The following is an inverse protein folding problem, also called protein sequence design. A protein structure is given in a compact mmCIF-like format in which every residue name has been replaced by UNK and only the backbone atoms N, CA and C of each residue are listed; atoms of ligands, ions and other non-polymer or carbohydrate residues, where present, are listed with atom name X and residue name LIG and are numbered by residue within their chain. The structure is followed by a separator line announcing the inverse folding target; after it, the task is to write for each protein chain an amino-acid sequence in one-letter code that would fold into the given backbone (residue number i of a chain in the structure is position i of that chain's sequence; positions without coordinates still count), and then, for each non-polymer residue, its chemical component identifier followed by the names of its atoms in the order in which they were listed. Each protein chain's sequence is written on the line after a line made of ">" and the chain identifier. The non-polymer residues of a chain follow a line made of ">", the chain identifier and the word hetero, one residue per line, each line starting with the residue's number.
data_IF_328368860698
#
_entry.id   IF_328368860698
#
_cell.length_a   1.000
_cell.length_b   1.000
_cell.length_c   1.000
_cell.angle_alpha   90.00
_cell.angle_beta   90.00
_cell.angle_gamma   90.00
#
_symmetry.space_group_name_H-M   'P 1'
#
loop_
_entity.id
_entity.type
_entity.pdbx_description
1 polymer ?
#
# COMPACT_ATOMS: atom_id res chain seq x y z
N UNK A 1 7.04 11.55 -1.14
CA UNK A 1 6.08 10.18 -1.43
C UNK A 1 6.32 10.42 -2.79
N UNK A 2 5.95 9.87 -3.78
CA UNK A 2 5.18 10.33 -5.34
C UNK A 2 4.09 9.26 -5.44
N UNK A 3 3.15 9.49 -6.50
CA UNK A 3 1.54 8.99 -6.53
C UNK A 3 1.52 9.25 -8.03
N UNK A 4 1.05 7.90 -8.48
CA UNK A 4 0.19 8.14 -9.53
C UNK A 4 -1.01 7.93 -10.07
N UNK A 5 -1.67 9.62 -10.32
CA UNK A 5 -3.21 10.19 -10.13
C UNK A 5 -3.69 9.34 -10.74
N UNK A 6 -5.09 8.78 -10.21
CA UNK A 6 -6.17 7.99 -10.58
C UNK A 6 -6.11 6.57 -10.89
N UNK A 7 -4.51 6.13 -10.96
CA UNK A 7 -4.35 4.63 -10.56
C UNK A 7 -5.50 4.07 -9.79
N UNK A 8 -5.48 4.20 -8.92
CA UNK A 8 -6.41 3.36 -7.97
C UNK A 8 -7.89 2.81 -8.93
N UNK A 9 -8.53 3.16 -10.02
CA UNK A 9 -9.76 3.14 -10.61
C UNK A 9 -9.37 2.31 -11.65
N UNK A 10 -7.79 2.22 -11.96
CA UNK A 10 -7.77 1.05 -13.48
C UNK A 10 -7.24 -0.53 -12.37
N UNK A 11 -6.43 -1.11 -13.34
CA UNK A 11 -6.26 -2.46 -13.21
C UNK A 11 -5.58 -3.23 -11.90
N UNK A 12 -5.79 -4.03 -11.00
CA UNK A 12 -5.23 -4.33 -10.03
C UNK A 12 -3.81 -5.31 -10.49
N UNK A 13 -2.71 -4.97 -9.97
CA UNK A 13 -1.18 -5.52 -10.27
C UNK A 13 -0.82 -6.27 -9.18
N UNK A 14 -0.23 -7.55 -10.07
CA UNK A 14 0.24 -8.44 -8.75
C UNK A 14 1.61 -7.96 -8.46
N UNK A 15 2.13 -8.26 -7.34
CA UNK A 15 3.00 -7.88 -6.59
C UNK A 15 3.89 -9.16 -6.02
N UNK A 16 3.98 -10.03 -7.05
CA UNK A 16 4.77 -11.21 -7.17
C UNK A 16 5.61 -11.26 -8.66
N UNK A 17 6.62 -11.23 -8.66
CA UNK A 17 7.29 -11.59 -9.48
C UNK A 17 8.08 -12.87 -9.52
N UNK A 18 8.16 -13.70 -10.51
CA UNK A 18 9.42 -15.18 -10.25
C UNK A 18 8.52 -16.04 -9.87
N UNK A 19 7.44 -16.01 -9.21
CA UNK A 19 7.02 -17.07 -8.00
C UNK A 19 7.38 -16.12 -6.56
N UNK A 20 7.88 -14.98 -6.41
CA UNK A 20 8.40 -14.59 -5.27
C UNK A 20 7.57 -13.31 -4.73
N UNK A 21 6.97 -13.29 -3.59
CA UNK A 21 5.93 -11.99 -3.09
C UNK A 21 7.00 -10.74 -2.86
N UNK A 22 7.50 -9.79 -3.55
CA UNK A 22 7.78 -8.78 -3.89
C UNK A 22 7.67 -7.80 -2.78
N UNK A 23 5.89 -7.40 -2.67
CA UNK A 23 5.37 -6.23 -2.06
C UNK A 23 5.11 -4.94 -3.35
N UNK A 24 5.79 -5.00 -4.12
CA UNK A 24 5.70 -3.93 -5.28
C UNK A 24 5.54 -4.64 -6.64
N UNK A 25 5.02 -3.44 -8.10
CA UNK A 25 4.45 -3.80 -9.18
C UNK A 25 6.04 -4.35 -9.59
N UNK A 26 6.01 -4.85 -11.02
CA UNK A 26 7.40 -5.23 -11.49
C UNK A 26 7.83 -3.93 -12.13
N UNK A 27 8.71 -3.92 -12.87
CA UNK A 27 9.84 -2.78 -13.47
C UNK A 27 8.75 -1.86 -14.79
N UNK A 28 8.26 -2.85 -15.79
CA UNK A 28 7.58 -2.78 -16.71
C UNK A 28 6.43 -2.03 -16.36
N UNK A 29 5.20 -1.85 -14.94
CA UNK A 29 4.89 -1.22 -14.68
C UNK A 29 5.27 0.33 -13.83
N UNK A 30 6.25 -0.50 -13.12
CA UNK A 30 7.14 1.27 -12.68
C UNK A 30 7.37 2.03 -13.83
N UNK A 31 8.03 1.31 -15.02
CA UNK A 31 8.42 2.26 -16.42
C UNK A 31 7.44 3.19 -16.97
N UNK A 32 6.13 2.16 -17.02
CA UNK A 32 5.14 3.07 -17.54
C UNK A 32 4.56 4.05 -16.65
N UNK A 33 5.18 4.14 -15.79
CA UNK A 33 3.80 5.12 -14.82
C UNK A 33 4.99 6.12 -14.07
N UNK A 34 6.00 5.79 -13.96
CA UNK A 34 7.36 7.05 -13.31
C UNK A 34 6.92 8.06 -14.03
N UNK A 35 6.97 8.53 -15.06
CA UNK A 35 6.75 9.63 -15.45
C UNK A 35 5.32 10.35 -15.84
N UNK A 36 4.11 9.81 -14.93
CA UNK A 36 3.15 10.18 -14.59
C UNK A 36 2.92 10.52 -13.17
N UNK A 37 3.81 9.97 -12.68
CA UNK A 37 3.95 10.34 -11.06
C UNK A 37 4.06 11.91 -10.12
N UNK A 38 3.46 11.94 -9.30
CA UNK A 38 3.48 13.53 -8.78
C UNK A 38 3.88 13.22 -7.64
N UNK A 39 4.84 14.36 -7.21
CA UNK A 39 5.10 14.18 -5.98
C UNK A 39 3.79 14.74 -4.94
N UNK A 40 3.90 14.17 -3.60
CA UNK A 40 2.99 14.25 -2.60
C UNK A 40 4.08 15.35 -1.53
N UNK A 41 3.89 16.53 -1.62
CA UNK A 41 4.69 17.69 -0.87
C UNK A 41 3.79 18.60 -0.06
N UNK A 42 4.09 18.41 1.28
CA UNK A 42 3.31 19.11 2.50
C UNK A 42 4.38 19.74 3.56
N UNK A 43 3.67 20.66 4.55
CA UNK A 43 4.59 20.82 5.11
C UNK A 43 4.28 19.97 6.93
N UNK A 44 5.11 20.39 7.80
CA UNK A 44 5.36 19.69 9.53
C UNK A 44 3.34 19.65 9.65
N UNK A 45 3.37 18.24 10.11
CA UNK A 45 1.63 18.30 10.58
C UNK A 45 0.39 18.07 9.39
N UNK A 46 1.25 18.01 7.97
CA UNK A 46 0.04 18.03 6.93
C UNK A 46 -0.27 16.10 6.98
N UNK A 47 -1.44 15.92 6.53
CA UNK A 47 -1.55 14.51 6.11
C UNK A 47 -1.93 14.50 4.93
N UNK A 48 -1.58 13.19 4.19
CA UNK A 48 -1.87 12.31 3.24
C UNK A 48 -2.71 11.28 3.14
N UNK A 49 -4.21 11.50 2.65
CA UNK A 49 -5.04 10.49 2.26
C UNK A 49 -4.81 10.00 1.42
N UNK A 50 -4.38 8.79 1.11
CA UNK A 50 -4.87 7.87 -0.23
C UNK A 50 -5.66 6.72 -0.28
N UNK A 51 -6.07 6.22 -1.96
CA UNK A 51 -6.45 5.25 -1.95
C UNK A 51 -5.43 4.22 -1.76
N UNK A 52 -6.04 2.49 -0.85
CA UNK A 52 -4.87 2.10 -0.74
C UNK A 52 -4.25 1.05 -2.39
N UNK A 53 -5.29 0.97 -3.11
CA UNK A 53 -4.74 0.69 -4.56
C UNK A 53 -3.92 1.98 -5.22
N UNK A 54 -3.81 2.86 -4.53
CA UNK A 54 -3.27 3.87 -5.64
C UNK A 54 -1.45 3.48 -5.66
N UNK A 55 -1.10 3.28 -7.47
CA UNK A 55 0.40 3.10 -7.30
C UNK A 55 1.12 4.72 -6.50
N UNK A 56 2.22 3.90 -5.99
CA UNK A 56 2.98 5.18 -4.84
C UNK A 56 3.99 4.37 -4.75
N UNK A 57 5.37 5.36 -4.28
CA UNK A 57 6.47 5.02 -4.23
C UNK A 57 7.05 6.09 -3.30
N UNK A 58 8.56 5.91 -3.23
CA UNK A 58 9.40 6.88 -2.32
C UNK A 58 11.07 6.48 -3.41
N UNK A 59 11.56 7.17 -3.24
CA UNK A 59 13.45 6.57 -3.41
C UNK A 59 13.20 6.84 -2.04
N UNK A 60 14.73 6.67 -2.47
CA UNK A 60 15.65 5.85 -0.95
C UNK A 60 15.75 7.30 -0.66
N UNK A 61 16.15 7.43 0.92
CA UNK A 61 16.30 8.22 1.38
C UNK A 61 17.58 8.58 1.19
N UNK A 62 18.36 9.93 0.57
CA UNK A 62 19.88 10.46 0.02
C UNK A 62 20.32 11.33 1.27
N UNK A 63 19.88 11.24 2.01
CA UNK A 63 19.75 12.66 3.30
C UNK A 63 20.47 11.76 4.27
N UNK A 64 21.43 12.24 6.05
CA UNK A 64 21.62 11.73 6.30
C UNK A 64 20.43 12.03 7.87
N UNK A 65 19.60 12.59 7.61
CA UNK A 65 18.20 13.06 8.51
C UNK A 65 17.45 11.33 8.40
N UNK A 66 17.08 11.15 9.19
CA UNK A 66 15.69 10.64 9.50
C UNK A 66 14.30 10.71 8.95
N UNK A 67 13.76 9.84 7.75
CA UNK A 67 12.75 9.82 7.64
C UNK A 67 11.46 9.19 7.83
N UNK A 68 10.84 9.78 9.06
CA UNK A 68 9.79 9.14 9.87
C UNK A 68 8.65 9.35 8.85
N UNK A 69 8.05 8.03 9.11
CA UNK A 69 6.63 7.76 8.59
C UNK A 69 5.36 7.01 9.30
N UNK A 70 4.36 7.94 9.44
CA UNK A 70 3.24 7.44 10.57
C UNK A 70 2.35 6.94 9.63
N UNK A 71 1.91 5.77 9.75
CA UNK A 71 0.42 5.05 8.54
C UNK A 71 -0.58 4.69 9.36
N UNK A 72 -1.54 4.93 9.07
CA UNK A 72 -2.78 4.92 9.57
C UNK A 72 -3.64 4.36 8.54
N UNK A 73 -4.42 3.21 8.64
CA UNK A 73 -5.39 2.55 7.80
C UNK A 73 -6.43 2.26 8.63
N UNK A 74 -7.46 2.93 7.79
CA UNK A 74 -8.94 2.95 7.75
C UNK A 74 -9.57 1.91 6.54
N UNK A 75 -10.39 1.52 6.88
CA UNK A 75 -11.70 0.30 6.14
C UNK A 75 -12.56 0.76 6.39
N UNK A 76 -13.70 0.44 4.87
CA UNK A 76 -15.07 0.91 5.08
C UNK A 76 -15.49 0.07 5.94
N UNK A 77 -16.70 0.13 7.00
CA UNK A 77 -17.39 -1.05 7.72
C UNK A 77 -17.60 -2.30 7.16
N UNK A 78 -18.26 -2.00 5.59
CA UNK A 78 -18.84 -2.39 5.09
C UNK A 78 -17.72 -3.41 3.82
N UNK A 79 -16.39 -3.47 4.25
CA UNK A 79 -15.33 -4.32 3.61
C UNK A 79 -14.81 -5.44 4.53
N UNK A 80 -14.98 -6.51 3.79
CA UNK A 80 -13.94 -7.47 4.46
C UNK A 80 -12.69 -7.81 4.16
N UNK A 81 -11.48 -8.01 5.14
CA UNK A 81 -10.18 -8.23 5.11
C UNK A 81 -10.17 -9.44 3.96
N UNK A 82 -9.14 -9.97 2.99
CA UNK A 82 -9.19 -10.79 2.57
C UNK A 82 -8.59 -11.81 2.84
N UNK A 83 -8.02 -11.34 4.27
CA UNK A 83 -6.92 -12.76 4.87
C UNK A 83 -6.46 -11.72 6.62
N UNK A 84 -5.81 -12.02 7.24
CA UNK A 84 -5.77 -11.74 8.63
C UNK A 84 -4.47 -10.60 8.50
N UNK A 85 -4.91 -9.69 9.46
CA UNK A 85 -4.29 -8.26 9.41
C UNK A 85 -2.80 -8.84 9.87
N UNK A 86 -1.63 -8.41 9.20
CA UNK A 86 -0.35 -8.83 9.91
C UNK A 86 0.06 -8.09 10.98
N UNK A 87 -0.71 -6.56 10.72
CA UNK A 87 -0.33 -5.75 12.06
C UNK A 87 -1.45 -5.99 13.55
N UNK A 88 -2.03 -6.94 13.74
CA UNK A 88 -3.00 -6.97 14.60
C UNK A 88 -2.79 -5.96 16.08
N UNK A 89 -3.60 -5.21 16.51
CA UNK A 89 -3.69 -4.13 17.29
C UNK A 89 -5.06 -4.13 18.25
N UNK A 90 -5.10 -3.32 19.34
CA UNK A 90 -6.09 -3.55 20.02
C UNK A 90 -7.15 -2.72 19.82
N UNK A 91 -7.01 -1.69 18.53
CA UNK A 91 -8.35 -0.88 17.69
C UNK A 91 -8.52 -1.30 16.66
N UNK A 92 -8.30 -3.20 16.19
CA UNK A 92 -8.44 -3.38 15.11
C UNK A 92 -10.27 -3.43 15.54
N UNK A 93 -11.06 -3.43 14.17
CA UNK A 93 -12.48 -3.67 14.28
C UNK A 93 -13.05 -2.29 14.58
N UNK A 94 -12.47 -1.32 15.20
CA UNK A 94 -13.22 -0.02 16.19
C UNK A 94 -13.66 0.68 14.91
N UNK A 95 -14.89 1.28 15.28
CA UNK A 95 -15.78 2.13 14.88
C UNK A 95 -15.55 3.37 15.29
N UNK A 96 -14.69 4.58 14.03
CA UNK A 96 -14.46 5.74 14.40
C UNK A 96 -15.01 6.76 13.99
N UNK A 97 -15.97 6.11 12.79
CA UNK A 97 -17.07 7.09 12.37
C UNK A 97 -18.17 6.27 12.09
N UNK A 98 -19.45 6.91 12.46
CA UNK A 98 -21.05 5.98 11.28
C UNK A 98 -21.08 4.77 12.55
N UNK A 99 -21.97 3.64 11.70
CA UNK A 99 -22.16 2.61 12.68
C UNK A 99 -21.91 1.45 11.74
N UNK A 100 -22.37 0.41 12.94
CA UNK A 100 -21.93 -1.14 11.88
C UNK A 100 -23.14 -1.39 11.19
N UNK A 101 -22.94 -1.40 9.86
CA UNK A 101 -24.72 -1.92 9.11
C UNK A 101 -24.83 -3.30 9.29
N UNK A 102 -23.86 -4.28 8.92
CA UNK A 102 -23.69 -6.26 9.21
C UNK A 102 -24.30 -6.18 7.67
N UNK A 103 -23.97 -5.00 6.47
CA UNK A 103 -23.91 -5.64 5.06
C UNK A 103 -21.88 -5.60 5.04
N UNK A 104 -22.22 -6.35 3.25
CA UNK A 104 -20.56 -6.22 3.23
C UNK A 104 -21.05 -5.74 1.67
N UNK A 105 -19.89 -5.09 1.33
CA UNK A 105 -19.82 -4.64 0.09
C UNK A 105 -18.99 -5.59 -0.95
N UNK A 106 -19.56 -6.56 -2.07
CA UNK A 106 -17.99 -7.06 -3.16
C UNK A 106 -18.59 -6.47 -4.23
N UNK A 107 -17.07 -6.71 -4.39
CA UNK A 107 -17.05 -6.60 -6.38
C UNK A 107 -16.15 -7.84 -6.93
N UNK A 108 -16.34 -8.68 -8.40
CA UNK A 108 -15.90 -9.32 -8.84
C UNK A 108 -14.39 -8.86 -9.12
N UNK A 109 -13.65 -9.84 -8.86
CA UNK A 109 -12.35 -9.46 -8.85
C UNK A 109 -11.35 -10.58 -8.63
N UNK A 110 -10.07 -10.94 -9.25
CA UNK A 110 -8.84 -12.06 -9.17
C UNK A 110 -7.60 -11.08 -8.75
N UNK A 111 -7.26 -11.83 -7.79
CA UNK A 111 -5.68 -11.05 -7.14
C UNK A 111 -4.73 -12.59 -6.94
N UNK A 112 -3.71 -11.73 -6.80
CA UNK A 112 -2.68 -12.99 -5.77
C UNK A 112 -2.93 -12.63 -4.32
N UNK A 113 -3.40 -13.64 -3.99
CA UNK A 113 -3.05 -12.53 -2.22
C UNK A 113 -1.27 -12.47 -1.65
N UNK A 114 -1.16 -11.57 -0.95
CA UNK A 114 0.05 -10.81 -0.84
C UNK A 114 0.59 -12.14 0.47
N UNK A 115 1.70 -12.31 0.60
CA UNK A 115 2.20 -12.86 1.51
C UNK A 115 2.29 -11.74 3.01
N UNK A 116 2.35 -12.83 4.38
CA UNK A 116 2.72 -12.13 5.11
C UNK A 116 4.57 -11.44 4.65
N UNK A 117 4.82 -10.11 5.66
CA UNK A 117 6.41 -9.89 5.36
C UNK A 117 7.40 -10.67 6.09
N UNK A 118 8.27 -11.63 5.94
CA UNK A 118 9.25 -12.04 6.36
C UNK A 118 10.26 -11.85 7.14
N UNK A 119 10.14 -9.71 7.04
CA UNK A 119 10.94 -8.89 7.37
C UNK A 119 10.47 -7.69 8.78
N UNK A 120 10.62 -7.32 8.73
CA UNK A 120 10.17 -6.51 10.09
C UNK A 120 9.71 -4.98 9.15
N UNK A 121 9.66 -4.99 7.94
CA UNK A 121 8.79 -4.12 7.26
C UNK A 121 9.19 -4.35 5.77
N UNK A 122 7.92 -4.54 5.13
CA UNK A 122 7.91 -4.57 2.80
C UNK A 122 9.46 -3.73 2.62
N UNK A 123 9.61 -2.61 3.33
CA UNK A 123 11.23 -2.27 2.26
C UNK A 123 12.39 -2.91 2.65
N UNK A 124 12.58 -3.75 3.89
CA UNK A 124 13.47 -4.96 4.06
C UNK A 124 13.14 -6.18 2.94
N UNK A 125 12.13 -6.37 2.70
CA UNK A 125 11.45 -7.94 1.75
C UNK A 125 11.63 -6.95 -0.29
N UNK A 126 11.68 -5.92 0.05
CA UNK A 126 11.62 -4.99 -1.13
C UNK A 126 13.38 -5.02 -1.77
N UNK A 127 14.31 -4.90 -0.77
CA UNK A 127 15.66 -4.38 -0.61
C UNK A 127 16.28 -5.75 -1.04
N UNK A 128 15.95 -6.93 -1.05
CA UNK A 128 16.47 -8.26 -1.14
C UNK A 128 16.26 -8.49 -2.44
N UNK A 129 14.91 -8.34 -2.92
CA UNK A 129 14.71 -8.50 -4.65
C UNK A 129 15.56 -7.34 -5.72
N UNK A 130 16.07 -6.51 -4.69
CA UNK A 130 16.78 -5.66 -5.85
C UNK A 130 17.74 -5.79 -6.02
N UNK A 131 18.73 -6.99 -4.75
CA UNK A 131 20.36 -7.22 -5.18
C UNK A 131 19.79 -8.75 -4.97
N UNK A 132 19.06 -9.54 -6.29
CA UNK A 132 19.43 -10.52 -7.08
C UNK A 132 19.51 -9.90 -8.41
#
# INVERSE_FOLDING_TARGET
>A
MEVVPKSHKGKIYSLWQDGVFTGAVDKEIEDKYINLSVKCTGKAGDACLMHSRLLHGSLPNSTKKNRNLFIITYVAEDAMPLDKNPLPNKFEGEIVRGKRTGLVRSSSFTLELPEFPKEASFFGQQKKVKNK
#
